data_IF_088042985106
#
_entry.id   IF_088042985106
#
_cell.length_a   1.000
_cell.length_b   1.000
_cell.length_c   1.000
_cell.angle_alpha   90.00
_cell.angle_beta   90.00
_cell.angle_gamma   90.00
#
_symmetry.space_group_name_H-M   'P 1'
#
loop_
_entity.id
_entity.type
_entity.pdbx_description
1 polymer ?
#
# COMPACT_ATOMS: atom_id res chain seq x y z
N UNK A 1 -23.53 -33.79 15.51
CA UNK A 1 -22.43 -33.95 15.02
C UNK A 1 -23.21 -33.58 13.57
N UNK A 2 -22.89 -32.37 13.21
CA UNK A 2 -23.09 -31.50 12.03
C UNK A 2 -21.49 -31.49 11.00
N UNK A 3 -21.53 -31.87 10.05
CA UNK A 3 -20.77 -31.84 9.39
C UNK A 3 -20.87 -30.39 8.14
N UNK A 4 -20.23 -29.87 8.57
CA UNK A 4 -20.08 -28.31 7.76
C UNK A 4 -18.97 -28.91 6.81
N UNK A 5 -18.93 -29.08 5.50
CA UNK A 5 -18.05 -28.97 4.45
C UNK A 5 -18.30 -28.68 3.27
N UNK A 6 -18.01 -27.99 2.21
CA UNK A 6 -18.75 -27.92 0.92
C UNK A 6 -19.13 -26.61 0.83
N UNK A 7 -18.85 -25.06 1.29
CA UNK A 7 -18.93 -23.85 0.26
C UNK A 7 -17.51 -23.34 0.38
N UNK A 8 -17.15 -23.35 -1.06
CA UNK A 8 -16.14 -22.62 -1.06
C UNK A 8 -15.62 -22.38 -2.55
N UNK A 9 -15.50 -21.64 -3.65
CA UNK A 9 -15.19 -21.29 -4.63
C UNK A 9 -16.33 -21.09 -5.60
N UNK A 10 -17.52 -20.48 -5.51
CA UNK A 10 -17.71 -19.70 -6.41
C UNK A 10 -17.08 -18.49 -7.31
N UNK A 11 -16.93 -18.98 -8.45
CA UNK A 11 -15.65 -18.55 -9.02
C UNK A 11 -17.00 -16.79 -9.45
N UNK A 12 -16.40 -15.54 -9.06
CA UNK A 12 -17.01 -14.66 -9.82
C UNK A 12 -16.19 -14.47 -10.89
N UNK A 13 -16.96 -14.96 -12.19
CA UNK A 13 -16.79 -14.21 -13.74
C UNK A 13 -17.14 -13.22 -13.58
N UNK A 14 -17.08 -12.23 -12.70
CA UNK A 14 -17.35 -10.52 -14.00
C UNK A 14 -16.87 -10.20 -15.11
N UNK A 15 -17.78 -10.13 -16.03
CA UNK A 15 -17.55 -9.67 -17.63
C UNK A 15 -16.03 -8.85 -17.52
N UNK A 16 -15.28 -8.98 -17.34
CA UNK A 16 -13.75 -8.32 -18.58
C UNK A 16 -14.61 -7.82 -19.81
N UNK A 17 -15.45 -7.01 -20.24
CA UNK A 17 -15.53 -6.29 -21.04
C UNK A 17 -14.43 -6.24 -22.30
N UNK A 18 -14.22 -7.10 -22.87
CA UNK A 18 -12.81 -7.25 -23.58
C UNK A 18 -12.70 -5.73 -24.36
N UNK A 19 -11.49 -4.61 -23.92
CA UNK A 19 -10.91 -4.24 -24.42
C UNK A 19 -9.54 -4.84 -24.72
N UNK A 20 -8.79 -4.28 -26.08
CA UNK A 20 -7.82 -4.93 -26.16
C UNK A 20 -7.14 -4.39 -25.15
N UNK A 21 -6.24 -5.53 -24.28
CA UNK A 21 -5.47 -5.30 -23.26
C UNK A 21 -4.14 -5.70 -23.73
N UNK A 22 -3.06 -3.84 -24.06
CA UNK A 22 -2.37 -3.64 -24.18
C UNK A 22 -1.48 -3.12 -23.04
N UNK A 23 -0.45 -3.99 -22.43
CA UNK A 23 0.02 -3.91 -21.24
C UNK A 23 0.72 -2.53 -21.86
N UNK A 24 0.35 -1.38 -20.98
CA UNK A 24 1.56 0.19 -20.92
C UNK A 24 2.45 -0.10 -19.80
N UNK A 25 2.31 -0.93 -19.13
CA UNK A 25 3.65 -0.96 -17.83
C UNK A 25 3.13 -2.43 -17.13
N UNK A 26 4.43 -3.14 -16.62
CA UNK A 26 4.43 -3.75 -15.72
C UNK A 26 4.86 -3.34 -14.32
N UNK A 27 4.61 -3.24 -13.41
CA UNK A 27 5.67 -2.76 -12.23
C UNK A 27 5.63 -3.96 -11.05
N UNK A 28 7.16 -4.18 -10.60
CA UNK A 28 7.36 -4.98 -9.14
C UNK A 28 7.66 -3.74 -7.76
N UNK A 29 6.99 -3.81 -7.08
CA UNK A 29 7.19 -2.54 -6.11
C UNK A 29 7.53 -3.87 -4.69
N UNK A 30 8.47 -3.37 -3.44
CA UNK A 30 8.76 -3.75 -2.09
C UNK A 30 8.79 -2.77 -1.48
N UNK A 31 8.14 -2.94 -0.29
CA UNK A 31 8.00 -2.01 0.99
C UNK A 31 8.93 -2.50 1.62
N UNK A 32 9.94 -2.41 2.37
CA UNK A 32 10.42 -2.64 3.87
C UNK A 32 11.24 -1.91 4.54
N UNK A 33 10.73 -1.93 5.95
CA UNK A 33 11.42 -1.21 6.98
C UNK A 33 13.33 -1.88 7.19
N UNK A 34 13.28 -2.99 6.98
CA UNK A 34 14.73 -3.05 7.20
C UNK A 34 16.13 -2.78 6.57
N UNK A 35 15.23 -2.15 5.84
CA UNK A 35 16.21 -0.98 4.45
C UNK A 35 16.25 0.10 5.80
N UNK A 36 15.53 0.28 6.48
CA UNK A 36 15.94 1.40 7.51
C UNK A 36 16.34 0.64 9.01
N UNK A 37 16.99 -0.53 8.98
CA UNK A 37 17.20 -1.06 10.05
C UNK A 37 16.18 -1.38 11.15
N UNK A 38 15.12 -1.46 10.70
CA UNK A 38 14.10 -2.03 11.73
C UNK A 38 13.30 -3.12 11.16
N UNK A 39 12.42 -3.94 12.21
CA UNK A 39 11.34 -5.37 11.83
C UNK A 39 10.35 -5.44 12.33
N UNK A 40 9.34 -4.22 12.37
CA UNK A 40 8.90 -3.68 12.99
C UNK A 40 6.89 -2.78 12.46
N UNK A 41 5.73 -3.01 12.94
CA UNK A 41 4.67 -2.30 12.70
C UNK A 41 5.05 -2.79 11.34
N UNK A 42 4.51 -1.82 10.30
CA UNK A 42 4.62 -2.46 8.86
C UNK A 42 5.95 -2.99 8.16
N UNK A 43 6.17 -4.13 8.45
CA UNK A 43 7.53 -4.42 8.18
C UNK A 43 7.42 -4.73 6.14
N UNK A 44 6.90 -5.13 5.95
CA UNK A 44 7.19 -5.17 4.53
C UNK A 44 5.51 -5.55 3.56
N UNK A 45 6.08 -5.18 2.22
CA UNK A 45 4.93 -5.49 1.33
C UNK A 45 5.87 -5.68 -0.17
N UNK A 46 5.15 -7.04 -0.70
CA UNK A 46 5.17 -6.65 -2.11
C UNK A 46 3.92 -6.93 -3.13
N UNK A 47 4.22 -6.30 -4.03
CA UNK A 47 3.54 -5.83 -5.56
C UNK A 47 3.84 -5.80 -6.30
N UNK A 48 2.80 -6.74 -7.40
CA UNK A 48 2.94 -6.56 -8.94
C UNK A 48 1.82 -6.02 -9.81
N UNK A 49 2.09 -4.91 -9.84
CA UNK A 49 0.97 -4.58 -10.86
C UNK A 49 0.75 -4.44 -12.59
N UNK A 50 0.21 -4.63 -13.23
CA UNK A 50 -0.62 -4.42 -14.15
C UNK A 50 -0.93 -3.16 -15.00
N UNK A 51 -0.48 -2.16 -15.68
CA UNK A 51 -1.00 -1.10 -15.66
C UNK A 51 -1.76 -1.10 -17.79
N UNK A 52 -2.91 -0.46 -17.85
CA UNK A 52 -3.01 -0.29 -19.39
C UNK A 52 -2.35 1.07 -20.07
N UNK A 53 -2.45 1.19 -21.09
CA UNK A 53 -2.16 2.53 -21.88
C UNK A 53 -3.49 3.34 -21.88
N UNK A 54 -3.66 4.43 -21.16
CA UNK A 54 -4.52 5.07 -20.85
C UNK A 54 -4.19 6.19 -21.66
N UNK A 55 -5.46 5.74 -23.19
CA UNK A 55 -6.01 6.89 -24.10
C UNK A 55 -6.32 7.66 -23.49
N UNK A 56 -7.47 7.43 -22.44
CA UNK A 56 -8.42 8.61 -21.57
C UNK A 56 -8.44 8.39 -20.18
N UNK A 57 -9.13 7.31 -20.05
CA UNK A 57 -9.32 6.62 -18.79
C UNK A 57 -8.08 5.24 -18.85
N UNK A 58 -7.12 5.22 -17.95
CA UNK A 58 -6.37 4.41 -17.46
C UNK A 58 -7.08 3.04 -15.98
N UNK A 59 -6.34 1.94 -16.40
CA UNK A 59 -7.26 1.09 -15.30
C UNK A 59 -5.82 0.38 -14.99
N UNK A 60 -5.58 -0.12 -14.11
CA UNK A 60 -4.48 -1.40 -13.24
C UNK A 60 -5.22 -2.34 -12.41
N UNK A 61 -4.61 -3.82 -12.81
CA UNK A 61 -4.38 -4.81 -11.81
C UNK A 61 -3.53 -5.16 -11.00
N UNK A 62 -4.05 -4.98 -9.95
CA UNK A 62 -2.49 -5.40 -8.81
C UNK A 62 -2.81 -6.85 -7.93
N UNK A 63 -1.94 -7.10 -7.49
CA UNK A 63 -2.40 -8.27 -6.75
C UNK A 63 -0.65 -7.93 -5.51
N UNK A 64 -1.30 -7.50 -4.10
CA UNK A 64 -0.52 -7.59 -3.15
C UNK A 64 -0.06 -8.28 -1.99
N UNK A 65 1.14 -8.59 -1.22
CA UNK A 65 0.78 -8.82 -0.16
C UNK A 65 1.52 -8.18 1.09
N UNK A 66 0.94 -7.55 1.92
CA UNK A 66 1.86 -7.05 3.06
C UNK A 66 1.76 -7.22 4.36
N UNK A 67 2.76 -7.27 5.23
CA UNK A 67 2.94 -7.79 6.52
C UNK A 67 3.34 -6.63 7.45
N UNK A 68 3.01 -7.19 9.38
CA UNK A 68 2.73 -6.97 9.93
C UNK A 68 3.23 -7.06 11.09
N UNK A 69 4.23 -6.55 11.97
CA UNK A 69 4.90 -7.80 13.01
C UNK A 69 4.71 -6.92 14.43
N UNK A 70 4.89 -7.40 15.89
CA UNK A 70 5.52 -6.22 16.56
C UNK A 70 7.05 -6.17 16.48
N UNK A 71 6.96 -5.46 17.81
CA UNK A 71 8.69 -5.00 18.07
C UNK A 71 9.48 -5.55 18.00
N UNK A 72 9.54 -6.56 18.54
CA UNK A 72 10.79 -8.15 18.75
C UNK A 72 9.42 -9.42 18.24
N UNK A 73 10.71 -10.04 17.21
CA UNK A 73 9.64 -10.95 16.55
C UNK A 73 10.49 -12.69 17.57
N UNK A 74 11.51 -12.22 17.93
CA UNK A 74 12.09 -13.62 18.52
C UNK A 74 11.28 -13.39 20.06
N UNK A 75 10.24 -13.17 20.10
CA UNK A 75 9.47 -13.83 21.43
C UNK A 75 8.11 -14.66 21.23
N UNK A 76 7.90 -15.56 21.86
CA UNK A 76 7.18 -16.51 21.51
C UNK A 76 5.68 -16.29 22.12
N UNK A 77 5.08 -15.17 22.50
CA UNK A 77 4.11 -15.00 23.23
C UNK A 77 4.38 -13.39 23.15
N UNK A 78 2.86 -13.05 22.92
CA UNK A 78 2.46 -11.33 23.01
C UNK A 78 3.09 -10.76 24.03
N UNK A 79 2.99 -9.98 23.63
CA UNK A 79 3.56 -8.53 24.84
C UNK A 79 2.70 -7.14 24.76
N UNK A 80 2.15 -6.94 26.00
CA UNK A 80 1.59 -5.85 26.34
C UNK A 80 2.19 -4.51 25.74
N UNK A 81 1.17 -3.83 25.20
CA UNK A 81 1.18 -2.51 24.22
C UNK A 81 1.93 -2.59 22.82
N UNK A 82 2.10 -4.00 22.50
CA UNK A 82 2.45 -4.25 20.96
C UNK A 82 1.18 -5.06 20.14
N UNK A 83 1.58 -3.96 19.07
CA UNK A 83 0.62 -4.92 17.79
C UNK A 83 0.56 -6.19 17.86
N UNK A 84 -1.02 -7.05 17.24
CA UNK A 84 -0.57 -8.38 16.76
C UNK A 84 0.25 -8.58 15.65
N UNK A 85 0.58 -10.06 14.90
CA UNK A 85 1.03 -10.21 13.85
C UNK A 85 -0.33 -10.06 12.83
N UNK A 86 0.19 -9.39 11.58
CA UNK A 86 -1.20 -9.99 10.51
C UNK A 86 -0.43 -9.91 9.37
N UNK A 87 -1.05 -10.53 8.34
CA UNK A 87 -0.93 -10.79 6.79
C UNK A 87 -2.04 -10.49 6.28
N UNK A 88 -1.76 -10.17 5.19
CA UNK A 88 -3.07 -9.70 3.85
C UNK A 88 -2.25 -10.03 2.73
N UNK A 89 -3.31 -10.58 2.02
CA UNK A 89 -3.19 -10.95 0.37
C UNK A 89 -4.48 -10.11 -0.39
N UNK A 90 -3.88 -9.94 -1.53
CA UNK A 90 -5.14 -9.24 -1.88
C UNK A 90 -5.17 -9.03 -3.44
N UNK A 91 -5.98 -8.87 -4.07
CA UNK A 91 -6.04 -8.46 -5.56
C UNK A 91 -6.69 -6.82 -5.44
N UNK A 92 -6.38 -6.19 -6.53
CA UNK A 92 -6.59 -4.67 -6.41
C UNK A 92 -7.15 -3.98 -8.21
N UNK A 93 -8.55 -3.29 -8.28
CA UNK A 93 -8.02 -2.86 -9.72
C UNK A 93 -8.18 -1.60 -9.18
N UNK A 94 -7.91 -0.59 -10.21
CA UNK A 94 -7.94 0.67 -10.31
C UNK A 94 -8.50 1.18 -11.82
N UNK A 95 -8.93 2.48 -11.28
CA UNK A 95 -9.68 2.85 -12.61
C UNK A 95 -9.14 4.53 -12.27
N UNK A 96 -8.21 5.32 -13.16
CA UNK A 96 -7.72 6.65 -13.38
C UNK A 96 -8.23 7.48 -14.43
N UNK A 97 -8.49 9.43 -14.41
CA UNK A 97 -8.67 9.71 -14.98
C UNK A 97 -7.59 11.17 -14.60
N UNK A 98 -6.78 11.26 -15.45
CA UNK A 98 -6.12 12.30 -15.42
C UNK A 98 -5.93 13.56 -16.42
N UNK A 99 -5.23 14.73 -16.12
CA UNK A 99 -5.77 15.90 -16.63
C UNK A 99 -4.31 16.40 -16.30
N UNK A 100 -3.85 17.65 -16.65
CA UNK A 100 -2.22 18.38 -16.01
C UNK A 100 -2.71 19.31 -15.06
N UNK A 101 -3.99 19.26 -14.70
CA UNK A 101 -4.00 19.86 -13.30
C UNK A 101 -4.98 19.20 -12.34
N UNK A 102 -5.52 18.46 -12.73
CA UNK A 102 -6.61 17.28 -11.94
C UNK A 102 -6.27 15.97 -12.30
N UNK A 103 -6.37 14.79 -11.48
CA UNK A 103 -6.33 13.52 -11.17
C UNK A 103 -7.43 12.75 -10.22
N UNK A 104 -8.22 11.58 -10.71
CA UNK A 104 -8.98 10.76 -9.37
C UNK A 104 -8.35 9.26 -9.64
N UNK A 105 -8.51 9.05 -8.96
CA UNK A 105 -8.21 7.35 -9.02
C UNK A 105 -8.98 6.57 -8.31
N UNK A 106 -9.80 5.85 -8.92
CA UNK A 106 -11.35 4.87 -8.26
C UNK A 106 -10.56 3.23 -7.68
N UNK A 107 -10.67 2.85 -6.37
CA UNK A 107 -9.78 1.56 -6.57
C UNK A 107 -11.13 0.52 -5.82
N UNK A 108 -11.06 -0.78 -5.96
CA UNK A 108 -11.60 -1.91 -5.21
C UNK A 108 -10.81 -2.84 -5.34
N UNK A 109 -10.01 -3.07 -3.49
CA UNK A 109 -9.76 -4.26 -3.02
C UNK A 109 -10.68 -5.51 -2.52
N UNK A 110 -10.04 -6.89 -2.98
CA UNK A 110 -10.14 -7.96 -2.18
C UNK A 110 -9.43 -8.75 -2.16
N UNK A 111 -9.55 -9.32 -0.61
CA UNK A 111 -8.49 -10.35 0.18
C UNK A 111 -8.52 -11.29 1.43
N UNK A 112 -7.38 -11.37 2.22
CA UNK A 112 -7.81 -12.18 2.88
C UNK A 112 -6.51 -11.59 3.95
N UNK A 113 -6.78 -11.51 5.57
CA UNK A 113 -6.22 -11.57 6.53
C UNK A 113 -5.68 -12.65 7.17
N UNK A 114 -4.93 -12.98 8.40
CA UNK A 114 -4.75 -13.89 8.80
C UNK A 114 -3.67 -15.19 8.24
N UNK A 115 -3.95 -16.50 8.48
CA UNK A 115 -3.49 -17.48 8.51
C UNK A 115 -3.25 -17.71 6.77
N UNK A 116 -4.85 -17.67 6.59
CA UNK A 116 -4.67 -17.92 4.97
C UNK A 116 -4.13 -17.12 3.71
N UNK A 117 -3.00 -15.48 4.43
CA UNK A 117 -2.24 -15.14 3.40
C UNK A 117 -0.69 -15.26 3.34
N UNK A 118 -0.28 -16.47 4.09
CA UNK A 118 1.07 -17.24 4.23
C UNK A 118 1.97 -16.27 4.33
N UNK A 119 2.16 -15.09 5.44
CA UNK A 119 2.82 -14.36 5.79
C UNK A 119 3.49 -14.38 6.21
N UNK A 120 3.38 -15.85 7.51
CA UNK A 120 4.18 -16.56 8.45
C UNK A 120 5.11 -16.91 7.49
N UNK A 121 4.92 -17.74 6.75
CA UNK A 121 5.88 -18.55 5.58
C UNK A 121 6.73 -17.81 4.62
N UNK A 122 6.07 -16.66 4.09
CA UNK A 122 6.46 -15.35 3.37
C UNK A 122 8.24 -14.74 4.21
N UNK A 123 7.27 -14.73 5.13
CA UNK A 123 8.89 -14.18 6.37
C UNK A 123 9.56 -15.13 6.26
N UNK A 124 9.62 -16.32 7.27
CA UNK A 124 10.37 -16.76 7.45
C UNK A 124 11.19 -17.75 6.50
N UNK A 125 11.01 -17.96 5.24
CA UNK A 125 11.92 -17.93 3.77
C UNK A 125 12.61 -16.48 3.27
N UNK A 126 12.13 -15.13 3.52
CA UNK A 126 13.08 -14.12 3.48
C UNK A 126 13.93 -14.16 4.38
N UNK A 127 13.83 -14.17 5.84
CA UNK A 127 14.63 -14.32 7.09
C UNK A 127 15.59 -14.98 6.64
N UNK A 128 15.31 -16.72 6.33
CA UNK A 128 16.46 -17.32 6.31
C UNK A 128 17.14 -17.41 4.67
N UNK A 129 17.04 -16.55 3.74
CA UNK A 129 17.61 -16.30 2.69
C UNK A 129 18.89 -14.64 3.46
N UNK A 130 18.45 -13.67 3.66
CA UNK A 130 19.05 -12.77 4.02
C UNK A 130 19.89 -12.84 5.72
N UNK A 131 19.69 -13.87 6.57
CA UNK A 131 20.20 -14.03 7.96
C UNK A 131 19.44 -13.56 8.92
N UNK A 132 17.96 -12.99 8.98
CA UNK A 132 17.39 -12.45 10.05
C UNK A 132 16.86 -12.90 10.94
N UNK A 133 16.66 -12.78 12.25
CA UNK A 133 16.16 -13.54 13.49
C UNK A 133 14.65 -14.34 12.88
N UNK A 134 14.83 -15.56 13.15
CA UNK A 134 13.50 -16.03 13.15
C UNK A 134 12.12 -15.47 13.83
N UNK A 135 10.97 -15.42 13.35
CA UNK A 135 9.96 -14.66 13.64
C UNK A 135 8.51 -15.49 14.64
N UNK A 136 8.58 -15.77 15.98
CA UNK A 136 8.38 -16.49 17.10
C UNK A 136 6.70 -16.85 17.52
N UNK A 137 5.98 -15.32 16.97
CA UNK A 137 5.03 -14.69 17.53
C UNK A 137 3.43 -15.37 16.54
N UNK A 138 4.19 -15.94 15.27
CA UNK A 138 2.90 -15.94 14.76
C UNK A 138 1.92 -16.74 14.82
N UNK A 139 1.61 -17.57 15.28
CA UNK A 139 0.71 -18.62 16.20
C UNK A 139 -0.59 -17.45 17.02
N UNK A 140 -0.04 -16.35 16.93
CA UNK A 140 -1.09 -15.25 17.69
C UNK A 140 -1.09 -14.23 16.80
N UNK A 141 -1.17 -14.40 15.53
CA UNK A 141 -1.59 -13.18 14.32
C UNK A 141 -3.29 -13.20 14.41
N UNK A 142 -3.46 -12.10 13.74
CA UNK A 142 -5.29 -12.03 13.50
C UNK A 142 -5.69 -13.01 12.73
N UNK A 143 -6.34 -13.45 12.94
CA UNK A 143 -7.64 -14.17 12.71
C UNK A 143 -8.09 -14.59 11.44
N UNK A 144 -8.52 -15.24 10.09
CA UNK A 144 -8.50 -15.31 9.33
C UNK A 144 -9.89 -14.64 8.31
N UNK A 145 -10.28 -13.27 8.23
CA UNK A 145 -11.12 -12.79 7.77
C UNK A 145 -11.15 -12.18 5.88
N UNK A 146 -12.01 -12.67 5.49
CA UNK A 146 -12.10 -11.93 4.10
C UNK A 146 -12.22 -10.55 4.18
N UNK A 147 -11.97 -9.68 3.39
CA UNK A 147 -11.70 -8.65 3.35
C UNK A 147 -11.82 -7.21 2.09
N UNK A 148 -12.49 -6.51 2.34
CA UNK A 148 -12.62 -5.35 1.22
C UNK A 148 -12.67 -4.13 1.06
N UNK A 149 -12.33 -3.82 0.13
CA UNK A 149 -11.77 -1.94 0.67
C UNK A 149 -12.21 -1.07 -0.55
N UNK A 150 -13.02 -0.01 -0.87
CA UNK A 150 -13.81 0.55 -2.09
C UNK A 150 -12.88 2.11 -1.69
N UNK A 151 -11.77 2.70 -2.90
CA UNK A 151 -11.39 3.74 -2.54
C UNK A 151 -11.22 4.63 -3.54
N UNK A 152 -11.38 6.02 -3.27
CA UNK A 152 -11.57 7.12 -4.12
C UNK A 152 -9.95 8.20 -3.04
N UNK A 153 -9.77 8.77 -4.45
CA UNK A 153 -8.11 9.18 -4.42
C UNK A 153 -8.39 10.64 -5.63
N UNK A 154 -8.70 12.03 -4.97
CA UNK A 154 -8.78 13.39 -6.15
C UNK A 154 -7.39 13.63 -5.32
N UNK A 155 -6.29 14.43 -6.69
CA UNK A 155 -5.84 16.01 -6.77
C UNK A 155 -5.68 16.92 -7.47
N UNK A 156 -5.62 18.29 -6.70
CA UNK A 156 -6.24 19.34 -7.73
C UNK A 156 -4.65 20.40 -7.32
N UNK A 157 -4.40 20.58 -8.80
CA UNK A 157 -2.99 21.44 -8.64
C UNK A 157 -3.27 22.70 -8.19
N UNK A 158 -3.09 23.56 -7.23
CA UNK A 158 -2.96 24.82 -6.41
C UNK A 158 -1.83 25.67 -7.60
N UNK A 159 -0.86 25.42 -7.49
CA UNK A 159 0.01 26.52 -8.44
C UNK A 159 1.37 25.11 -9.38
N UNK A 160 1.68 26.01 -10.46
CA UNK A 160 2.77 25.02 -10.93
C UNK A 160 3.84 26.31 -11.98
N UNK A 161 5.50 26.02 -11.31
CA UNK A 161 6.22 26.93 -11.61
C UNK A 161 6.58 26.39 -12.98
N UNK A 162 7.69 26.61 -13.19
CA UNK A 162 9.02 26.33 -14.06
C UNK A 162 9.79 24.83 -13.75
N UNK A 163 10.13 24.51 -12.42
CA UNK A 163 10.94 23.96 -12.37
C UNK A 163 9.96 22.49 -10.93
N UNK A 164 8.73 23.34 -10.33
CA UNK A 164 8.13 22.76 -9.49
C UNK A 164 6.27 22.67 -9.42
N UNK A 165 6.12 22.06 -8.65
CA UNK A 165 4.25 22.56 -8.30
C UNK A 165 4.02 21.77 -6.87
N UNK A 166 3.09 22.51 -6.47
CA UNK A 166 2.25 22.19 -5.53
C UNK A 166 0.29 21.69 -5.88
N UNK A 167 -0.04 20.63 -4.97
CA UNK A 167 -1.13 19.98 -5.48
C UNK A 167 -1.24 19.55 -3.75
N UNK A 168 -2.75 19.65 -3.78
CA UNK A 168 -3.77 19.18 -2.51
C UNK A 168 -4.51 17.56 -2.85
N UNK A 169 -4.78 16.93 -1.91
CA UNK A 169 -5.31 15.44 -2.26
C UNK A 169 -6.00 15.17 -1.37
N UNK A 170 -7.48 14.40 -1.29
CA UNK A 170 -8.15 14.31 -0.85
C UNK A 170 -8.80 12.49 -1.10
N UNK A 171 -8.22 11.50 0.30
CA UNK A 171 -8.72 10.09 -0.03
C UNK A 171 -9.50 10.31 1.03
N UNK A 172 -10.38 8.91 0.46
CA UNK A 172 -11.73 8.59 1.22
C UNK A 172 -11.43 6.84 0.76
N UNK A 173 -11.65 5.37 2.34
CA UNK A 173 -11.73 4.37 1.52
C UNK A 173 -12.50 3.65 2.63
N UNK A 174 -13.22 3.04 1.73
CA UNK A 174 -14.06 2.00 3.29
C UNK A 174 -14.41 0.58 3.16
N UNK A 175 -14.28 -0.22 4.18
CA UNK A 175 -14.40 -1.66 3.69
C UNK A 175 -14.62 -2.35 5.18
N UNK A 176 -13.61 -3.40 5.22
CA UNK A 176 -13.60 -4.36 6.63
C UNK A 176 -12.10 -3.98 6.83
N UNK A 177 -11.19 -3.58 5.73
CA UNK A 177 -9.63 -3.48 5.74
C UNK A 177 -9.45 -2.62 7.10
N UNK A 178 -9.22 -1.41 6.10
CA UNK A 178 -8.68 -0.24 6.95
C UNK A 178 -9.57 0.83 6.24
N UNK A 179 -10.35 1.30 6.96
CA UNK A 179 -11.77 2.58 6.43
C UNK A 179 -11.19 3.81 6.88
N UNK A 180 -11.16 4.59 6.53
CA UNK A 180 -10.07 5.95 6.24
C UNK A 180 -10.81 7.09 5.72
N UNK A 181 -10.78 8.99 6.13
CA UNK A 181 -10.34 10.05 5.24
C UNK A 181 -9.19 10.29 5.50
N UNK A 182 -8.53 10.86 4.44
CA UNK A 182 -7.24 11.38 4.01
C UNK A 182 -6.77 13.06 3.68
N UNK A 183 -6.59 13.55 3.93
CA UNK A 183 -6.45 15.15 3.28
C UNK A 183 -4.73 15.04 3.34
N UNK A 184 -4.16 16.03 2.46
CA UNK A 184 -2.97 15.91 2.27
C UNK A 184 -2.37 16.98 1.43
N UNK A 185 -1.21 17.22 1.11
CA UNK A 185 -0.58 18.25 0.38
C UNK A 185 0.82 17.05 -0.55
N UNK A 186 1.50 17.76 -1.72
CA UNK A 186 2.44 17.07 -2.19
C UNK A 186 2.72 18.17 -3.34
N UNK A 187 3.94 18.23 -2.84
CA UNK A 187 5.45 19.15 -3.29
C UNK A 187 6.13 18.62 -4.63
N UNK A 188 6.05 18.51 -6.22
CA UNK A 188 7.34 17.75 -7.00
C UNK A 188 7.87 18.82 -7.54
N UNK A 189 9.72 18.28 -7.75
CA UNK A 189 10.27 19.47 -8.18
C UNK A 189 10.69 18.12 -9.87
N UNK A 190 10.67 18.70 -10.98
CA UNK A 190 11.14 18.09 -11.96
C UNK A 190 11.04 18.20 -13.44
N UNK A 191 10.97 17.26 -14.12
CA UNK A 191 10.41 17.52 -15.81
C UNK A 191 9.30 16.73 -15.56
N UNK A 192 8.76 17.25 -16.86
CA UNK A 192 7.39 16.93 -16.88
C UNK A 192 6.16 16.56 -16.42
N UNK A 193 6.19 17.19 -15.27
CA UNK A 193 5.25 17.55 -14.10
C UNK A 193 3.66 17.08 -14.69
N UNK A 194 3.16 18.16 -15.49
CA UNK A 194 2.03 18.63 -16.02
C UNK A 194 1.53 17.14 -16.91
N UNK A 195 2.26 16.14 -17.31
CA UNK A 195 1.95 14.76 -17.98
C UNK A 195 2.01 13.71 -16.57
N UNK A 196 2.44 13.99 -15.25
CA UNK A 196 2.71 12.90 -14.37
C UNK A 196 1.34 13.58 -13.42
N UNK A 197 0.92 14.29 -13.66
CA UNK A 197 0.26 14.62 -12.80
C UNK A 197 -0.84 14.30 -11.51
N UNK A 198 -0.76 14.35 -10.41
CA UNK A 198 -1.30 13.17 -9.70
C UNK A 198 -0.63 11.27 -9.37
N UNK A 199 0.32 11.60 -9.68
CA UNK A 199 1.02 10.40 -9.27
C UNK A 199 1.13 9.86 -8.18
N UNK A 200 1.37 10.36 -7.44
CA UNK A 200 2.37 10.53 -6.05
C UNK A 200 0.88 9.94 -4.92
N UNK A 201 1.24 8.78 -4.37
CA UNK A 201 -0.23 8.50 -3.28
C UNK A 201 1.23 8.39 -1.62
N UNK A 202 0.26 8.04 -0.83
CA UNK A 202 1.24 7.56 0.65
C UNK A 202 0.66 5.89 0.83
N UNK A 203 -0.16 5.23 0.26
CA UNK A 203 -0.25 3.90 0.10
C UNK A 203 0.95 3.30 0.08
N UNK A 204 0.65 1.86 0.85
CA UNK A 204 1.81 0.68 0.38
C UNK A 204 1.79 0.53 -0.61
N UNK A 205 2.86 0.34 -0.83
CA UNK A 205 3.30 -0.42 -2.35
C UNK A 205 3.06 1.08 -3.72
N UNK A 206 2.59 2.15 -3.26
CA UNK A 206 1.81 2.97 -4.54
C UNK A 206 2.75 4.82 -4.51
N UNK A 207 3.48 4.64 -3.82
CA UNK A 207 4.65 6.36 -3.02
C UNK A 207 4.53 6.86 -5.02
N UNK A 208 4.34 6.22 -5.76
CA UNK A 208 4.05 6.28 -7.70
C UNK A 208 3.48 5.45 -8.57
N UNK A 209 2.07 5.72 -8.50
CA UNK A 209 1.31 5.02 -9.42
C UNK A 209 1.66 5.47 -10.96
N UNK A 210 2.54 4.47 -11.37
CA UNK A 210 3.03 3.66 -12.71
C UNK A 210 1.91 4.34 -14.29
N UNK A 211 0.74 3.93 -13.58
CA UNK A 211 0.20 4.08 -14.49
C UNK A 211 -0.65 5.52 -15.27
N UNK A 212 -0.12 6.62 -14.30
CA UNK A 212 0.23 8.09 -14.58
C UNK A 212 0.96 8.53 -15.09
N UNK A 213 2.18 7.65 -15.03
CA UNK A 213 3.35 7.98 -15.83
C UNK A 213 3.09 7.81 -17.25
N UNK A 214 2.36 7.27 -17.89
CA UNK A 214 2.11 7.09 -19.26
C UNK A 214 2.08 8.23 -20.02
N UNK A 215 1.51 9.35 -19.96
CA UNK A 215 1.71 10.29 -20.93
C UNK A 215 2.90 11.58 -20.87
N UNK A 216 4.28 10.46 -20.94
CA UNK A 216 5.21 11.35 -20.68
C UNK A 216 6.23 10.22 -21.30
N UNK A 217 7.31 10.24 -21.94
CA UNK A 217 8.41 9.29 -22.59
C UNK A 217 9.30 8.76 -21.86
N UNK A 218 9.63 9.98 -20.69
CA UNK A 218 10.93 10.61 -20.08
C UNK A 218 10.85 11.68 -19.32
N UNK A 219 11.24 11.14 -17.74
CA UNK A 219 11.05 12.05 -16.92
C UNK A 219 12.11 11.87 -15.54
N UNK A 220 11.95 13.11 -14.44
CA UNK A 220 12.47 12.77 -13.32
C UNK A 220 12.08 13.35 -12.59
N UNK A 221 11.32 13.29 -10.97
CA UNK A 221 11.10 13.84 -10.29
C UNK A 221 11.03 13.50 -8.73
N UNK A 222 11.62 14.63 -8.29
CA UNK A 222 11.62 14.61 -6.34
C UNK A 222 9.96 14.66 -5.77
N UNK A 223 9.64 14.16 -4.84
CA UNK A 223 8.07 14.54 -4.78
C UNK A 223 8.30 14.22 -2.90
N UNK A 224 7.52 15.33 -2.27
CA UNK A 224 7.69 14.94 -1.14
C UNK A 224 6.00 15.32 -0.69
N UNK A 225 5.24 14.48 -0.06
CA UNK A 225 3.37 14.52 0.12
C UNK A 225 3.53 14.16 2.14
N UNK A 226 2.46 15.11 2.51
CA UNK A 226 2.45 15.30 3.69
C UNK A 226 0.54 15.12 3.91
N UNK A 227 0.66 14.18 4.85
CA UNK A 227 -0.84 13.51 4.84
C UNK A 227 -1.51 13.86 6.49
N UNK A 228 -2.79 14.24 6.72
CA UNK A 228 -3.45 14.09 7.97
C UNK A 228 -4.54 13.19 7.65
N UNK A 229 -4.52 11.86 8.27
CA UNK A 229 -5.33 11.24 8.01
C UNK A 229 -6.50 10.63 9.29
N UNK A 230 -7.72 10.32 9.59
CA UNK A 230 -8.68 10.04 10.41
C UNK A 230 -9.12 7.77 9.81
N UNK A 231 -8.54 7.40 10.16
CA UNK A 231 -8.43 5.55 10.55
C UNK A 231 -10.06 5.38 11.38
N UNK A 232 -11.03 5.25 10.64
CA UNK A 232 -12.07 4.57 11.45
C UNK A 232 -11.67 2.96 12.14
N UNK A 233 -11.52 2.25 11.25
CA UNK A 233 -11.26 0.66 11.60
C UNK A 233 -9.62 0.53 11.09
N UNK A 234 -9.09 -0.65 11.67
CA UNK A 234 -7.67 -1.18 11.10
C UNK A 234 -7.78 -2.35 11.53
N UNK A 235 -8.46 -3.64 10.82
CA UNK A 235 -8.68 -5.03 11.30
C UNK A 235 -7.11 -5.46 11.20
N UNK A 236 -5.92 -4.81 11.04
CA UNK A 236 -4.38 -5.59 11.35
C UNK A 236 -3.87 -5.11 12.48
N UNK A 237 -4.90 -4.37 13.65
CA UNK A 237 -4.76 -4.11 14.85
C UNK A 237 -6.10 -4.36 15.37
N UNK A 238 -7.06 -3.94 15.44
CA UNK A 238 -8.12 -4.70 16.05
C UNK A 238 -9.14 -5.98 15.72
N UNK A 239 -8.67 -6.80 14.87
CA UNK A 239 -9.28 -8.04 14.02
C UNK A 239 -9.60 -8.60 15.66
N UNK A 240 -9.78 -9.92 15.01
CA UNK A 240 -10.73 -11.30 15.74
C UNK A 240 -8.91 -11.54 15.96
N UNK A 241 -8.31 -12.13 17.66
CA UNK A 241 -7.04 -12.36 17.31
C UNK A 241 -7.26 -13.78 18.78
N UNK A 242 -6.47 -14.79 18.68
CA UNK A 242 -6.15 -15.31 19.72
C UNK A 242 -6.56 -14.28 21.72
N UNK A 243 -7.12 -14.90 22.31
CA UNK A 243 -7.27 -13.79 23.83
C UNK A 243 -6.31 -13.94 24.30
N UNK A 244 -5.06 -14.38 24.29
CA UNK A 244 -3.33 -13.96 24.91
C UNK A 244 -2.77 -12.79 24.25
N UNK A 245 -3.67 -12.22 22.99
CA UNK A 245 -2.99 -10.99 22.90
C UNK A 245 -4.10 -9.65 23.17
N UNK A 246 -3.20 -9.08 23.73
CA UNK A 246 -3.70 -8.12 24.42
C UNK A 246 -4.74 -7.04 23.61
N UNK A 247 -5.69 -6.16 23.94
CA UNK A 247 -6.34 -5.55 22.89
C UNK A 247 -5.70 -4.24 22.72
N UNK A 248 -5.05 -3.87 21.99
CA UNK A 248 -4.48 -2.94 21.29
C UNK A 248 -5.67 -2.15 20.53
N UNK A 249 -6.09 -0.36 20.19
CA UNK A 249 -6.76 0.19 19.84
C UNK A 249 -6.11 0.80 18.98
N UNK A 250 -7.00 1.05 17.78
CA UNK A 250 -6.41 2.23 16.82
C UNK A 250 -6.46 3.50 16.70
N UNK A 251 -4.99 4.00 16.70
CA UNK A 251 -4.93 5.44 16.63
C UNK A 251 -5.64 6.03 16.03
N UNK A 252 -6.87 6.82 16.11
CA UNK A 252 -7.90 7.63 14.73
C UNK A 252 -6.78 8.38 13.94
N UNK A 253 -6.25 9.18 14.51
CA UNK A 253 -5.73 10.67 14.48
C UNK A 253 -4.39 10.51 13.97
N UNK A 254 -4.17 10.03 12.98
CA UNK A 254 -2.83 9.80 12.03
C UNK A 254 -2.23 10.69 10.99
N UNK A 255 -0.72 10.90 11.12
CA UNK A 255 -0.21 11.73 9.72
C UNK A 255 0.78 10.93 9.26
N UNK A 256 0.80 11.49 8.04
CA UNK A 256 2.01 10.44 7.40
C UNK A 256 3.11 11.64 6.23
N UNK A 257 3.80 11.14 6.30
CA UNK A 257 5.10 11.75 5.22
C UNK A 257 5.40 10.95 4.46
N UNK A 258 5.94 11.51 2.50
CA UNK A 258 6.78 10.29 1.95
C UNK A 258 7.27 11.44 0.91
N UNK A 259 8.79 10.87 0.89
CA UNK A 259 9.66 11.75 0.28
C UNK A 259 10.37 10.70 -0.53
N UNK A 260 10.56 10.90 -1.91
CA UNK A 260 11.16 10.04 -2.99
C UNK A 260 11.79 10.77 -4.21
N UNK A 261 12.01 10.25 -5.17
CA UNK A 261 12.50 9.93 -6.57
C UNK A 261 12.19 9.38 -7.38
N UNK A 262 11.33 9.45 -8.09
CA UNK A 262 11.07 9.05 -9.28
C UNK A 262 12.28 9.14 -10.49
N UNK A 263 12.21 8.09 -11.39
CA UNK A 263 12.97 8.26 -12.70
C UNK A 263 12.61 7.77 -13.76
N UNK A 264 12.39 7.78 -15.41
CA UNK A 264 11.94 7.10 -16.46
C UNK A 264 12.43 7.52 -17.11
N UNK A 265 12.47 6.64 -18.27
CA UNK A 265 12.71 6.45 -19.51
C UNK A 265 11.76 5.97 -20.63
N UNK A 266 11.48 5.80 -21.67
CA UNK A 266 10.66 5.17 -22.89
C UNK A 266 10.07 3.74 -22.50
N UNK A 267 11.43 3.04 -21.66
CA UNK A 267 10.94 1.21 -21.48
C UNK A 267 11.07 0.83 -19.93
N UNK A 268 12.15 2.01 -19.33
CA UNK A 268 12.67 1.76 -17.76
C UNK A 268 12.24 2.90 -16.76
N UNK A 269 11.78 2.24 -15.20
CA UNK A 269 12.02 3.62 -14.75
C UNK A 269 11.86 2.45 -13.44
N UNK A 270 12.08 3.63 -12.41
CA UNK A 270 12.24 3.24 -11.37
C UNK A 270 11.83 4.37 -9.91
N UNK A 271 11.09 4.13 -8.80
CA UNK A 271 10.74 4.08 -7.77
C UNK A 271 11.57 4.12 -6.53
N UNK A 272 12.19 5.30 -5.75
CA UNK A 272 12.58 5.00 -4.20
C UNK A 272 12.07 6.02 -3.79
N UNK A 273 11.70 5.73 -2.28
CA UNK A 273 11.03 6.49 -1.41
C UNK A 273 10.97 5.94 -0.15
N UNK A 274 10.62 6.94 1.07
CA UNK A 274 10.65 6.34 2.40
C UNK A 274 9.48 7.17 2.81
N UNK A 275 8.59 6.32 3.57
CA UNK A 275 7.06 7.17 3.99
C UNK A 275 7.38 6.64 5.56
N UNK A 276 7.26 7.79 6.54
CA UNK A 276 7.29 7.66 7.90
C UNK A 276 5.61 8.05 8.22
N UNK A 277 5.21 7.35 9.47
CA UNK A 277 3.86 7.27 10.13
C UNK A 277 3.94 7.71 11.53
N UNK A 278 3.18 8.21 11.88
CA UNK A 278 2.72 8.71 13.47
C UNK A 278 2.28 7.24 13.81
N UNK A 279 2.58 7.21 15.22
CA UNK A 279 1.66 6.14 15.83
C UNK A 279 0.48 5.29 15.40
N UNK A 280 -0.01 4.11 15.32
CA UNK A 280 -1.03 3.47 14.08
C UNK A 280 -2.04 2.63 15.26
N UNK A 281 -1.43 2.79 16.72
CA UNK A 281 -2.16 2.30 18.15
C UNK A 281 -2.00 2.61 19.01
N UNK A 282 -3.05 2.82 19.61
CA UNK A 282 -2.72 4.10 20.96
C UNK A 282 -1.75 3.64 22.16
N UNK A 283 -1.73 2.20 22.29
CA UNK A 283 -0.80 1.45 23.33
C UNK A 283 0.52 2.00 22.68
N UNK A 284 1.07 2.25 21.45
CA UNK A 284 2.56 1.96 20.64
C UNK A 284 3.34 2.98 21.92
N UNK A 285 4.38 1.82 22.23
CA UNK A 285 5.81 2.30 23.30
C UNK A 285 6.36 3.67 22.05
N UNK A 286 6.35 3.63 20.61
CA UNK A 286 7.15 4.32 19.94
C UNK A 286 5.70 5.32 19.08
N UNK A 287 6.20 6.72 18.82
CA UNK A 287 5.20 7.38 18.72
C UNK A 287 5.29 7.60 17.18
N UNK A 288 6.43 6.99 16.01
CA UNK A 288 6.35 6.95 14.97
C UNK A 288 6.63 5.39 14.20
N UNK A 289 6.82 4.70 12.87
CA UNK A 289 7.18 4.03 12.19
C UNK A 289 7.24 4.29 10.73
N UNK A 290 8.41 3.34 9.81
CA UNK A 290 8.74 4.04 8.82
C UNK A 290 9.12 2.95 7.86
N UNK A 291 9.37 2.86 6.44
CA UNK A 291 9.54 1.92 5.79
C UNK A 291 10.23 2.70 4.43
N UNK A 292 10.96 1.95 3.37
CA UNK A 292 11.34 2.23 2.24
C UNK A 292 10.57 1.70 1.33
N UNK A 293 10.14 2.41 0.03
CA UNK A 293 9.81 1.38 -0.92
C UNK A 293 11.19 1.85 -2.19
N UNK A 294 11.14 0.27 -2.83
CA UNK A 294 11.23 0.58 -3.95
C UNK A 294 11.21 0.00 -4.94
N UNK A 295 10.24 0.48 -6.42
CA UNK A 295 9.45 0.04 -7.55
C UNK A 295 10.05 -0.04 -8.67
N UNK A 296 10.56 -0.93 -9.18
CA UNK A 296 10.70 -0.89 -10.83
C UNK A 296 10.11 -1.10 -11.85
N UNK A 297 9.90 -0.91 -12.68
CA UNK A 297 8.73 -0.90 -13.82
C UNK A 297 9.36 -1.11 -15.15
N UNK A 298 8.69 -1.82 -16.40
CA UNK A 298 8.66 -1.63 -17.73
C UNK A 298 7.85 -1.51 -18.19
N UNK A 299 7.93 -0.59 -19.55
CA UNK A 299 6.88 0.35 -20.17
C UNK A 299 7.12 -0.19 -21.66
N UNK A 300 5.83 -0.75 -22.43
CA UNK A 300 6.05 -1.16 -23.35
C UNK A 300 6.03 -0.21 -25.06
#
# INVERSE_FOLDING_TARGET
>A
MLSRRLFGAAIFAFPLLCAPVQAASVSFSLDNDGALGTDRDYTSGLFLRWSSDPGVIGYSLEIGSQMWTPSDIELTTPQPNERPYAGLVYGMGRVYHQTDFYAVKGSLMLGTVGPDSYAEEAQSIVHEIVGSPDPKGWAYQIDNEFVYQAGLEAHQLIARGHIGEFSVFGRGQGGNFQSEVAIGGTYRIGFDLSNTFGSTSLLPGNAVDVGLLSHSDNGMFFFTSVEARYRFDDITIEGDKPPENDDVHVEHVQAGVTGGVTWYSRHWGAVASVTAHSKQYEEASRNHSAYANFTLFYRY
#
